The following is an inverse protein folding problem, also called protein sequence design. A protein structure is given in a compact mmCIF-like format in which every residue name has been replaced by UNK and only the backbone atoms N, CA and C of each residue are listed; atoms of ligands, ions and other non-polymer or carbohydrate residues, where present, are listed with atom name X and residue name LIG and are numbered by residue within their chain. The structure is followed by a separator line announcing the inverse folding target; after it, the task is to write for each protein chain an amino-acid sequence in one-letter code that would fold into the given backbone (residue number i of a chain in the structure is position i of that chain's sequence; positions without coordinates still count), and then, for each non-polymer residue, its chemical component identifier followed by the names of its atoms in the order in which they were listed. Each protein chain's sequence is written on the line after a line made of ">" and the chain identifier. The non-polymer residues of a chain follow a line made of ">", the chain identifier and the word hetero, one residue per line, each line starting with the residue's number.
data_IF_308319156009
#
_entry.id   IF_308319156009
#
_cell.length_a   1.000
_cell.length_b   1.000
_cell.length_c   1.000
_cell.angle_alpha   90.00
_cell.angle_beta   90.00
_cell.angle_gamma   90.00
#
_symmetry.space_group_name_H-M   'P 1'
#
loop_
_entity.id
_entity.type
_entity.pdbx_description
1 polymer ?
#
# COMPACT_ATOMS: atom_id res chain seq x y z
N UNK A 1 0.79 -21.47 -0.01
CA UNK A 1 0.13 -20.72 -0.82
C UNK A 1 -1.43 -20.98 -1.67
N UNK A 2 -2.68 -20.85 -1.02
CA UNK A 2 -3.55 -21.19 -1.32
C UNK A 2 -4.33 -19.78 -2.96
N UNK A 3 -3.97 -20.21 -3.95
CA UNK A 3 -4.31 -18.97 -4.93
C UNK A 3 -5.36 -18.09 -5.02
N UNK A 4 -6.99 -18.98 -4.78
CA UNK A 4 -7.74 -18.54 -4.50
C UNK A 4 -8.34 -17.23 -3.68
N UNK A 5 -8.00 -17.52 -1.97
CA UNK A 5 -7.22 -16.63 -1.46
C UNK A 5 -6.84 -14.89 -1.79
N UNK A 6 -5.95 -15.54 -2.62
CA UNK A 6 -4.76 -14.56 -2.85
C UNK A 6 -5.20 -13.68 -4.08
N UNK A 7 -5.58 -14.43 -4.88
CA UNK A 7 -6.27 -13.33 -6.04
C UNK A 7 -7.47 -13.07 -5.58
N UNK A 8 -8.22 -13.54 -4.46
CA UNK A 8 -9.56 -12.59 -4.37
C UNK A 8 -8.91 -11.19 -3.49
N UNK A 9 -7.51 -11.52 -2.71
CA UNK A 9 -7.28 -10.25 -1.69
C UNK A 9 -5.96 -9.47 -3.37
N UNK A 10 -5.57 -9.13 -4.12
CA UNK A 10 -4.65 -8.71 -4.76
C UNK A 10 -6.25 -7.87 -6.08
N UNK A 11 -7.20 -8.47 -6.17
CA UNK A 11 -8.51 -7.61 -6.25
C UNK A 11 -8.87 -6.86 -5.68
N UNK A 12 -8.78 -6.73 -4.52
CA UNK A 12 -9.59 -5.94 -3.49
C UNK A 12 -8.71 -4.30 -2.99
N UNK A 13 -7.28 -5.03 -3.46
CA UNK A 13 -5.82 -4.05 -3.32
C UNK A 13 -6.30 -3.23 -4.75
N UNK A 14 -6.16 -3.88 -5.12
CA UNK A 14 -6.47 -3.36 -7.43
C UNK A 14 -7.63 -1.86 -7.10
N UNK A 15 -9.01 -2.25 -6.65
CA UNK A 15 -10.02 -1.42 -6.18
C UNK A 15 -9.45 -0.30 -5.39
N UNK A 16 -8.93 -0.65 -4.45
CA UNK A 16 -8.29 0.01 -2.83
C UNK A 16 -7.22 1.07 -3.38
N UNK A 17 -6.46 0.88 -4.50
CA UNK A 17 -5.50 1.30 -5.11
C UNK A 17 -5.99 2.68 -6.02
N UNK A 18 -7.03 2.32 -6.70
CA UNK A 18 -8.02 2.96 -7.44
C UNK A 18 -9.16 3.99 -6.91
N UNK A 19 -9.87 3.68 -5.59
CA UNK A 19 -9.39 4.76 -4.47
C UNK A 19 -8.76 5.87 -3.98
N UNK A 20 -7.66 5.21 -3.76
CA UNK A 20 -6.53 6.02 -3.13
C UNK A 20 -5.97 7.26 -4.20
N UNK A 21 -6.36 6.67 -5.70
CA UNK A 21 -5.68 7.66 -7.08
C UNK A 21 -6.72 9.04 -7.01
N UNK A 22 -7.76 8.43 -6.98
CA UNK A 22 -9.22 9.16 -6.97
C UNK A 22 -9.19 10.05 -5.87
N UNK A 23 -8.79 9.58 -4.63
CA UNK A 23 -8.73 10.66 -3.41
C UNK A 23 -7.48 11.61 -3.80
N UNK A 24 -6.45 11.24 -4.38
CA UNK A 24 -5.14 12.06 -4.23
C UNK A 24 -5.45 12.95 -5.43
N UNK A 25 -6.11 12.48 -6.55
CA UNK A 25 -6.59 13.65 -7.74
C UNK A 25 -7.47 14.68 -6.99
N UNK A 26 -8.61 14.29 -6.55
CA UNK A 26 -9.48 15.44 -5.79
C UNK A 26 -8.53 16.40 -4.93
N UNK A 27 -7.42 15.69 -4.47
CA UNK A 27 -6.71 16.67 -3.30
C UNK A 27 -5.71 17.88 -3.98
N UNK A 28 -5.41 16.96 -5.18
CA UNK A 28 -4.57 17.97 -5.87
C UNK A 28 -4.98 19.20 -6.71
N UNK A 29 -6.40 18.79 -7.05
CA UNK A 29 -7.36 19.80 -7.81
C UNK A 29 -7.79 21.04 -7.08
N UNK A 30 -8.14 20.48 -5.65
CA UNK A 30 -8.69 21.21 -4.53
C UNK A 30 -7.39 22.41 -4.12
N UNK A 31 -6.06 21.85 -4.64
CA UNK A 31 -4.93 23.22 -4.02
C UNK A 31 -4.51 23.63 -5.91
N UNK A 32 -5.61 23.70 -6.48
CA UNK A 32 -5.35 24.67 -8.05
C UNK A 32 -4.04 23.94 -8.75
N UNK A 33 -3.86 22.58 -8.57
CA UNK A 33 -3.35 21.68 -9.33
C UNK A 33 -4.09 20.81 -10.47
N UNK A 34 -3.29 20.09 -11.43
CA UNK A 34 -3.94 18.78 -12.21
C UNK A 34 -3.41 17.71 -11.75
N UNK A 35 -4.23 16.54 -11.85
CA UNK A 35 -3.84 15.39 -11.69
C UNK A 35 -2.44 14.75 -12.67
N UNK A 36 -1.71 14.37 -12.53
CA UNK A 36 -1.14 13.36 -13.76
C UNK A 36 -2.12 11.96 -14.89
N UNK A 37 -1.57 12.46 -16.24
CA UNK A 37 -2.87 11.61 -16.80
C UNK A 37 -1.75 10.87 -17.05
N UNK A 38 -0.57 10.67 -16.74
CA UNK A 38 0.73 9.64 -16.97
C UNK A 38 0.37 8.18 -16.80
N UNK A 39 0.17 7.28 -17.04
CA UNK A 39 0.47 5.65 -16.84
C UNK A 39 1.42 5.53 -16.41
N UNK A 40 1.90 4.99 -14.98
CA UNK A 40 2.77 4.49 -14.65
C UNK A 40 3.70 3.79 -15.17
N UNK A 41 4.70 3.24 -15.00
CA UNK A 41 5.33 1.86 -15.47
C UNK A 41 4.82 0.65 -14.95
N UNK A 42 4.82 -0.60 -16.21
CA UNK A 42 4.13 -1.78 -15.34
C UNK A 42 5.66 -2.32 -14.49
N UNK A 43 4.94 -2.68 -13.09
CA UNK A 43 6.14 -3.28 -12.38
C UNK A 43 5.70 -4.73 -12.21
N UNK A 44 5.56 -5.37 -13.43
CA UNK A 44 5.36 -7.08 -13.47
C UNK A 44 6.84 -7.38 -13.99
N UNK A 45 7.42 -8.31 -12.82
CA UNK A 45 8.66 -8.81 -13.52
C UNK A 45 8.67 -10.62 -14.71
N UNK A 46 7.36 -10.46 -15.05
CA UNK A 46 7.35 -11.89 -15.70
C UNK A 46 7.29 -12.88 -14.66
N UNK A 47 7.06 -13.31 -13.46
CA UNK A 47 7.07 -14.36 -12.84
C UNK A 47 5.88 -14.41 -12.01
N UNK A 48 5.69 -15.71 -12.47
CA UNK A 48 4.01 -16.12 -12.14
C UNK A 48 4.28 -17.20 -10.93
N UNK A 49 5.34 -16.86 -9.97
CA UNK A 49 4.95 -18.04 -9.16
C UNK A 49 4.32 -16.83 -7.66
N UNK A 50 3.65 -17.70 -7.20
CA UNK A 50 3.07 -16.84 -6.06
C UNK A 50 3.49 -15.99 -5.15
N UNK A 51 4.94 -16.72 -4.97
CA UNK A 51 5.85 -15.89 -3.61
C UNK A 51 6.50 -14.81 -4.38
N UNK A 52 6.78 -14.91 -5.95
CA UNK A 52 7.13 -13.59 -6.05
C UNK A 52 5.97 -13.10 -6.57
N UNK A 53 4.97 -12.99 -6.90
CA UNK A 53 4.18 -12.16 -7.10
C UNK A 53 3.82 -11.15 -5.53
N UNK A 54 3.68 -11.93 -4.49
CA UNK A 54 3.22 -11.25 -3.07
C UNK A 54 5.01 -10.83 -3.10
N UNK A 55 5.86 -10.68 -3.28
CA UNK A 55 7.27 -10.04 -2.98
C UNK A 55 7.24 -8.62 -3.70
N UNK A 56 6.93 -8.55 -5.30
CA UNK A 56 6.34 -8.02 -6.04
C UNK A 56 5.28 -6.89 -5.07
N UNK A 57 4.41 -7.08 -4.91
CA UNK A 57 3.02 -6.32 -3.84
C UNK A 57 3.86 -5.54 -2.52
N UNK A 58 4.80 -6.74 -1.74
CA UNK A 58 5.23 -6.02 -0.73
C UNK A 58 6.54 -4.89 -1.14
N UNK A 59 6.92 -5.42 -1.85
CA UNK A 59 7.58 -4.22 -2.50
C UNK A 59 7.23 -2.74 -3.08
N UNK A 60 5.63 -2.52 -3.96
CA UNK A 60 4.93 -1.84 -4.01
C UNK A 60 4.88 -1.08 -2.63
N UNK A 61 4.15 -1.86 -1.74
CA UNK A 61 4.07 -1.41 -0.44
C UNK A 61 4.47 -0.21 0.12
N UNK A 62 5.75 -0.77 -0.20
CA UNK A 62 6.94 -0.15 0.54
C UNK A 62 7.23 0.96 -0.05
N UNK A 63 6.88 0.91 -1.30
CA UNK A 63 7.25 2.32 -2.30
C UNK A 63 6.69 3.44 -1.97
N UNK A 64 5.18 2.99 -1.65
CA UNK A 64 3.24 3.82 -0.98
C UNK A 64 3.92 4.42 0.01
N UNK A 65 4.55 3.58 0.98
CA UNK A 65 4.40 4.31 2.25
C UNK A 65 5.72 4.94 2.59
N UNK A 66 6.46 4.61 1.29
CA UNK A 66 7.83 5.98 1.70
C UNK A 66 7.22 7.23 0.96
N UNK A 67 6.54 7.02 -0.01
CA UNK A 67 5.56 8.51 -0.93
C UNK A 67 4.90 8.82 0.23
N UNK A 68 3.82 8.23 1.07
CA UNK A 68 2.91 8.59 1.88
C UNK A 68 3.40 8.97 3.51
N UNK A 69 4.50 8.81 4.13
CA UNK A 69 5.64 9.43 4.92
C UNK A 69 6.44 10.83 4.16
N UNK A 70 6.82 11.19 3.21
CA UNK A 70 7.32 12.07 2.62
C UNK A 70 5.96 13.30 2.61
N UNK A 71 4.88 12.69 1.92
CA UNK A 71 3.50 13.67 1.83
C UNK A 71 3.34 13.96 3.20
N UNK A 72 3.18 13.49 4.48
CA UNK A 72 3.12 13.86 5.52
C UNK A 72 4.13 14.80 6.57
N UNK A 73 5.47 14.63 6.41
CA UNK A 73 6.46 15.76 6.52
C UNK A 73 5.97 16.82 5.69
N UNK A 74 6.31 16.71 4.60
CA UNK A 74 5.35 17.89 3.55
C UNK A 74 4.07 18.64 4.19
N UNK A 75 3.01 18.03 4.72
CA UNK A 75 1.60 18.58 4.89
C UNK A 75 1.82 19.21 6.57
N UNK A 76 2.54 18.63 7.40
CA UNK A 76 2.76 18.57 8.99
C UNK A 76 3.05 19.73 9.16
N UNK A 77 2.28 20.40 9.81
CA UNK A 77 1.72 22.11 10.54
C UNK A 77 1.32 23.17 9.51
N UNK A 78 1.26 22.66 8.14
CA UNK A 78 0.83 23.63 6.97
C UNK A 78 -0.75 23.07 6.65
N UNK A 79 -1.04 21.77 6.63
CA UNK A 79 -2.81 21.54 6.10
C UNK A 79 -3.28 19.94 7.20
N UNK A 80 -4.04 20.34 8.01
CA UNK A 80 -4.40 19.03 8.77
C UNK A 80 -5.02 18.26 7.85
N UNK A 81 -6.15 18.43 7.11
CA UNK A 81 -6.23 17.51 5.78
C UNK A 81 -5.53 16.85 5.33
N UNK A 82 -4.55 17.62 4.34
CA UNK A 82 -3.55 16.35 3.94
C UNK A 82 -2.82 15.78 5.05
N UNK A 83 -2.48 15.49 6.14
CA UNK A 83 -1.86 15.27 7.20
C UNK A 83 -3.04 13.87 7.44
N UNK A 84 -3.96 14.25 7.97
CA UNK A 84 -5.25 13.18 7.96
C UNK A 84 -5.12 12.13 6.97
N UNK A 85 -4.99 12.57 5.26
CA UNK A 85 -5.09 11.35 4.28
C UNK A 85 -3.72 10.77 4.31
N UNK A 86 -2.84 11.64 4.84
CA UNK A 86 -1.41 10.88 4.81
C UNK A 86 -1.55 10.08 5.67
N UNK A 87 -1.73 10.09 7.23
CA UNK A 87 -1.56 8.93 7.81
C UNK A 87 -2.85 7.88 8.04
N UNK A 88 -3.98 8.18 7.25
CA UNK A 88 -5.02 7.33 7.03
C UNK A 88 -4.43 6.03 6.04
N UNK A 89 -3.89 6.49 4.88
CA UNK A 89 -3.09 5.84 3.83
C UNK A 89 -1.42 5.14 4.21
N UNK A 90 -0.85 5.68 4.83
CA UNK A 90 0.12 4.65 5.85
C UNK A 90 -0.20 3.97 6.62
N UNK A 91 -1.67 4.26 7.41
CA UNK A 91 -2.29 3.09 8.21
C UNK A 91 -2.62 1.46 7.27
N UNK A 92 -3.44 1.92 6.24
CA UNK A 92 -4.02 1.08 5.11
C UNK A 92 -2.67 0.28 4.37
N UNK A 93 -1.93 0.92 3.81
CA UNK A 93 -0.59 0.74 3.52
C UNK A 93 0.23 -0.63 4.42
N UNK A 94 0.40 0.04 5.68
CA UNK A 94 1.13 -1.11 6.82
C UNK A 94 0.47 -2.02 6.99
N UNK A 95 -1.11 -2.13 7.39
CA UNK A 95 -1.91 -3.15 6.58
C UNK A 95 -1.81 -4.16 5.98
N UNK A 96 -1.69 -3.40 4.56
CA UNK A 96 -0.83 -4.37 3.22
C UNK A 96 0.27 -5.45 3.44
N UNK A 97 1.04 -4.52 3.74
CA UNK A 97 3.06 -4.86 4.44
C UNK A 97 2.37 -5.91 5.30
N UNK A 98 1.48 -6.24 6.40
CA UNK A 98 1.74 -7.34 7.37
C UNK A 98 0.52 -8.24 6.68
N UNK A 99 -0.52 -8.01 6.19
CA UNK A 99 -1.04 -9.25 5.13
C UNK A 99 -0.06 -9.78 4.37
N UNK A 100 0.61 -8.93 3.91
CA UNK A 100 1.41 -9.96 2.21
C UNK A 100 2.50 -10.83 3.36
N UNK A 101 3.19 -9.89 4.17
CA UNK A 101 4.33 -10.54 5.07
C UNK A 101 3.65 -12.24 5.56
N UNK A 102 2.30 -12.17 6.17
CA UNK A 102 1.83 -13.12 6.73
C UNK A 102 1.57 -14.15 6.00
N UNK A 103 1.29 -13.75 4.87
CA UNK A 103 1.34 -14.82 3.43
C UNK A 103 2.48 -15.63 2.82
N UNK A 104 3.31 -14.80 2.81
CA UNK A 104 4.61 -15.17 3.26
C UNK A 104 5.30 -15.78 3.68
N UNK A 105 5.05 -16.19 5.15
CA UNK A 105 5.60 -17.20 6.12
C UNK A 105 5.39 -18.63 5.80
N UNK A 106 6.22 -19.41 5.95
CA UNK A 106 5.48 -20.77 6.50
C UNK A 106 4.99 -21.38 7.25
N UNK A 107 3.91 -22.07 7.20
CA UNK A 107 3.27 -22.94 8.55
C UNK A 107 3.91 -23.22 9.81
N UNK A 108 3.86 -22.40 10.51
CA UNK A 108 4.35 -22.54 12.06
C UNK A 108 5.68 -21.79 12.15
N UNK A 109 5.93 -20.74 11.63
CA UNK A 109 7.04 -19.26 11.94
C UNK A 109 6.35 -18.41 12.42
N UNK A 110 4.88 -18.77 13.52
CA UNK A 110 4.60 -18.05 13.73
C UNK A 110 5.34 -17.78 15.84
N UNK A 111 5.93 -17.14 16.09
CA UNK A 111 6.16 -16.85 17.45
C UNK A 111 5.33 -16.25 18.15
N UNK A 112 4.75 -16.87 19.44
CA UNK A 112 3.73 -16.43 20.35
C UNK A 112 4.24 -14.83 20.76
N UNK A 113 3.51 -13.82 20.88
CA UNK A 113 3.22 -12.61 21.47
C UNK A 113 3.71 -13.60 22.71
N UNK A 114 5.39 -12.63 23.30
CA UNK A 114 6.17 -13.11 24.78
C UNK A 114 5.58 -12.24 25.69
N UNK A 115 4.89 -12.49 26.68
CA UNK A 115 4.18 -11.24 27.33
C UNK A 115 5.34 -10.81 28.63
N UNK A 116 6.43 -9.81 27.76
CA UNK A 116 7.01 -9.14 28.81
C UNK A 116 6.55 -7.81 27.33
N UNK A 117 5.90 -7.22 27.90
CA UNK A 117 5.08 -5.38 27.71
C UNK A 117 4.70 -5.23 28.65
#
# INVERSE_FOLDING_TARGET
>A
YNRIPIVGWLNAQADESLLHARQAGELITSLGGHPSLGIGPLLETYRHDIGDILRESLAHEGEALQAYYDLLNCAQDHDVRLEEYARTMIAEEQTHLDEVDKMLRAPGQTRAATEDA
#
